data_IF_443051306146
#
_entry.id   IF_443051306146
#
_cell.length_a   1.000
_cell.length_b   1.000
_cell.length_c   1.000
_cell.angle_alpha   90.00
_cell.angle_beta   90.00
_cell.angle_gamma   90.00
#
_symmetry.space_group_name_H-M   'P 1'
#
loop_
_entity.id
_entity.type
_entity.pdbx_description
1 polymer ?
#
# COMPACT_ATOMS: atom_id res chain seq x y z
N UNK A 1 19.82 -5.99 -25.64
CA UNK A 1 20.80 -5.79 -25.29
C UNK A 1 21.95 -6.78 -25.36
N UNK A 2 23.32 -6.08 -26.01
CA UNK A 2 24.42 -6.99 -26.47
C UNK A 2 25.04 -7.43 -24.66
N UNK A 3 25.20 -8.48 -24.43
CA UNK A 3 25.60 -8.51 -23.20
C UNK A 3 27.29 -8.38 -23.16
N UNK A 4 27.77 -7.55 -22.04
CA UNK A 4 29.28 -7.38 -21.95
C UNK A 4 30.23 -8.32 -22.15
N UNK A 5 31.14 -8.25 -22.89
CA UNK A 5 31.94 -9.81 -23.13
C UNK A 5 32.47 -10.39 -21.88
N UNK A 6 32.66 -9.05 -20.42
CA UNK A 6 32.89 -9.71 -19.56
C UNK A 6 31.72 -10.60 -18.57
N UNK A 7 30.53 -10.10 -18.51
CA UNK A 7 29.54 -10.79 -17.97
C UNK A 7 29.29 -12.68 -18.33
N UNK A 8 29.46 -12.38 -19.88
CA UNK A 8 29.54 -13.58 -20.69
C UNK A 8 30.63 -14.51 -19.73
N UNK A 9 31.53 -13.87 -20.10
CA UNK A 9 32.95 -14.74 -19.05
C UNK A 9 32.59 -15.10 -18.09
N UNK A 10 31.97 -14.38 -17.37
CA UNK A 10 31.83 -14.44 -15.86
C UNK A 10 30.73 -15.41 -15.07
N UNK A 11 29.19 -15.82 -16.16
CA UNK A 11 27.89 -16.25 -15.98
C UNK A 11 28.91 -17.90 -16.54
N UNK A 12 29.99 -17.66 -17.48
CA UNK A 12 30.76 -18.97 -17.97
C UNK A 12 31.47 -19.89 -16.69
N UNK A 13 32.14 -18.93 -16.43
CA UNK A 13 33.10 -19.56 -15.39
C UNK A 13 32.70 -19.91 -13.81
N UNK A 14 31.25 -19.10 -13.41
CA UNK A 14 30.54 -19.60 -12.18
C UNK A 14 29.57 -20.76 -12.63
N UNK A 15 29.20 -21.04 -14.33
CA UNK A 15 28.49 -21.92 -14.46
C UNK A 15 29.75 -23.33 -14.36
N UNK A 16 30.64 -23.36 -14.92
CA UNK A 16 31.72 -24.53 -14.51
C UNK A 16 32.17 -24.52 -13.20
N UNK A 17 32.12 -23.35 -11.99
CA UNK A 17 32.36 -23.68 -10.61
C UNK A 17 30.98 -24.78 -10.06
N UNK A 18 29.98 -24.24 -10.05
CA UNK A 18 28.13 -24.53 -9.86
C UNK A 18 28.59 -26.41 -10.57
N UNK A 19 28.89 -26.28 -11.70
CA UNK A 19 28.57 -28.00 -12.01
C UNK A 19 29.67 -28.66 -11.62
N UNK A 20 30.75 -27.80 -10.99
CA UNK A 20 32.24 -28.79 -11.03
C UNK A 20 32.59 -28.96 -11.87
N UNK A 21 32.93 -28.60 -12.77
CA UNK A 21 33.72 -28.50 -13.74
C UNK A 21 35.08 -28.37 -13.10
N UNK A 22 34.69 -26.92 -12.56
CA UNK A 22 36.01 -26.02 -11.78
C UNK A 22 36.08 -26.61 -10.34
N UNK A 23 36.42 -27.77 -9.47
CA UNK A 23 35.90 -28.34 -8.15
C UNK A 23 36.72 -27.38 -7.21
N UNK A 24 35.92 -27.13 -5.71
CA UNK A 24 36.07 -26.25 -5.24
C UNK A 24 37.82 -27.02 -4.38
N UNK A 25 38.23 -25.74 -4.36
CA UNK A 25 39.56 -25.61 -4.01
C UNK A 25 40.84 -25.74 -5.12
N UNK A 26 40.40 -25.86 -6.53
CA UNK A 26 41.10 -26.32 -7.70
C UNK A 26 41.75 -24.39 -8.38
N UNK A 27 42.50 -24.50 -9.29
CA UNK A 27 43.24 -23.36 -9.38
C UNK A 27 42.41 -22.63 -10.66
N UNK A 28 42.38 -21.98 -10.74
CA UNK A 28 41.74 -21.29 -11.77
C UNK A 28 43.00 -21.15 -13.10
N UNK A 29 42.79 -20.68 -14.04
CA UNK A 29 43.62 -20.48 -15.12
C UNK A 29 43.78 -18.65 -14.82
N UNK A 30 45.37 -18.57 -15.03
CA UNK A 30 45.74 -17.05 -14.89
C UNK A 30 45.00 -16.48 -15.66
N UNK A 31 45.03 -15.18 -15.40
CA UNK A 31 43.88 -13.99 -16.29
C UNK A 31 44.50 -14.22 -17.63
N UNK A 32 45.79 -13.82 -17.75
CA UNK A 32 46.77 -13.96 -19.20
C UNK A 32 45.90 -15.23 -19.87
N UNK A 33 46.09 -16.90 -19.05
CA UNK A 33 46.09 -18.24 -20.17
C UNK A 33 44.42 -18.02 -20.15
N UNK A 34 43.39 -17.10 -19.49
CA UNK A 34 41.82 -17.11 -19.34
C UNK A 34 41.27 -15.94 -20.93
N UNK A 35 42.63 -15.14 -20.87
CA UNK A 35 42.31 -14.26 -22.03
C UNK A 35 42.82 -14.82 -23.60
N UNK A 36 43.72 -15.79 -23.58
CA UNK A 36 44.00 -16.68 -24.54
C UNK A 36 43.46 -17.42 -25.11
N UNK A 37 42.77 -18.12 -24.41
CA UNK A 37 42.01 -19.45 -23.99
C UNK A 37 40.15 -18.21 -24.85
N UNK A 38 39.96 -17.28 -24.60
CA UNK A 38 38.68 -17.57 -24.64
C UNK A 38 38.85 -15.78 -25.75
N UNK A 39 40.13 -15.21 -26.17
CA UNK A 39 40.12 -14.34 -27.02
C UNK A 39 39.73 -12.92 -26.85
N UNK A 40 39.44 -12.83 -25.46
CA UNK A 40 39.19 -11.96 -24.67
C UNK A 40 39.97 -10.70 -24.27
N UNK A 41 40.46 -9.19 -24.31
CA UNK A 41 41.08 -8.83 -23.44
C UNK A 41 41.68 -8.69 -21.83
N UNK A 42 42.51 -8.65 -21.41
CA UNK A 42 42.97 -8.91 -19.92
C UNK A 42 42.20 -7.89 -19.21
N UNK A 43 41.21 -6.86 -19.71
CA UNK A 43 40.99 -6.00 -18.75
C UNK A 43 39.38 -6.79 -18.86
N UNK A 44 38.89 -7.50 -19.84
CA UNK A 44 37.88 -7.99 -19.72
C UNK A 44 37.77 -9.11 -18.88
N UNK A 45 38.65 -10.07 -18.96
CA UNK A 45 39.18 -11.38 -17.49
C UNK A 45 39.15 -10.73 -16.33
N UNK A 46 39.88 -9.62 -16.04
CA UNK A 46 39.82 -9.17 -14.65
C UNK A 46 38.68 -8.67 -14.03
N UNK A 47 37.69 -8.28 -14.92
CA UNK A 47 36.64 -7.32 -14.39
C UNK A 47 35.84 -8.69 -14.29
N UNK A 48 36.03 -10.00 -14.85
CA UNK A 48 35.02 -11.27 -15.03
C UNK A 48 35.43 -11.57 -13.63
N UNK A 49 37.06 -12.01 -13.22
CA UNK A 49 37.56 -12.45 -11.98
C UNK A 49 37.45 -11.34 -11.01
N UNK A 50 37.35 -10.61 -10.78
CA UNK A 50 36.78 -9.42 -9.74
C UNK A 50 35.19 -9.42 -9.44
N UNK A 51 34.19 -10.14 -10.29
CA UNK A 51 32.78 -10.58 -9.76
C UNK A 51 33.03 -11.45 -9.05
N UNK A 52 33.34 -12.41 -9.59
CA UNK A 52 33.44 -13.58 -9.02
C UNK A 52 34.67 -13.70 -8.14
N UNK A 53 35.20 -12.98 -7.23
CA UNK A 53 35.73 -12.62 -6.11
C UNK A 53 34.79 -11.89 -5.09
N UNK A 54 34.86 -10.66 -6.04
CA UNK A 54 33.39 -9.94 -4.86
C UNK A 54 32.34 -11.01 -4.46
N UNK A 55 31.66 -12.06 -5.84
CA UNK A 55 30.77 -12.48 -5.02
C UNK A 55 31.39 -13.88 -4.43
N UNK A 56 32.58 -14.29 -3.93
CA UNK A 56 33.05 -15.11 -3.06
C UNK A 56 33.07 -16.46 -3.64
N UNK A 57 33.01 -16.92 -4.93
CA UNK A 57 33.53 -18.31 -5.91
C UNK A 57 34.55 -18.36 -5.88
N UNK A 58 35.45 -17.24 -5.90
CA UNK A 58 37.23 -17.36 -6.00
C UNK A 58 37.72 -16.98 -5.15
N UNK A 59 38.80 -17.13 -4.63
CA UNK A 59 39.60 -16.47 -3.44
C UNK A 59 41.00 -15.85 -4.16
N UNK A 60 42.14 -15.37 -4.08
CA UNK A 60 43.20 -15.24 -4.96
C UNK A 60 43.95 -15.46 -3.25
N UNK A 61 44.96 -16.66 -3.66
CA UNK A 61 46.41 -17.15 -3.13
C UNK A 61 47.53 -16.23 -3.11
N UNK A 62 48.49 -15.53 -2.28
CA UNK A 62 49.25 -14.96 -2.45
C UNK A 62 50.32 -15.71 -3.42
N UNK A 63 51.00 -15.02 -4.26
CA UNK A 63 51.94 -15.69 -5.57
C UNK A 63 51.54 -17.00 -6.38
N UNK A 64 50.06 -17.36 -5.73
CA UNK A 64 49.71 -18.86 -6.51
C UNK A 64 48.59 -18.40 -7.25
N UNK A 65 47.59 -17.27 -7.49
CA UNK A 65 46.62 -17.03 -7.91
C UNK A 65 45.60 -17.34 -7.59
N UNK A 66 44.28 -17.42 -8.30
CA UNK A 66 42.73 -17.45 -7.86
C UNK A 66 42.18 -19.25 -7.57
N UNK A 67 41.73 -19.71 -6.92
CA UNK A 67 40.93 -20.57 -6.30
C UNK A 67 39.54 -20.38 -6.09
N UNK A 68 39.41 -21.86 -6.44
CA UNK A 68 38.06 -22.07 -6.43
C UNK A 68 37.54 -22.12 -4.96
N UNK A 69 36.35 -21.33 -4.52
CA UNK A 69 35.97 -21.49 -2.94
C UNK A 69 35.22 -22.43 -2.83
N UNK A 70 35.07 -23.18 -1.57
CA UNK A 70 34.34 -24.19 -1.23
C UNK A 70 32.64 -23.59 -1.22
N UNK A 71 31.75 -23.87 -1.92
CA UNK A 71 30.44 -23.74 -1.51
C UNK A 71 29.45 -24.90 -0.66
N UNK A 72 28.90 -24.71 0.75
CA UNK A 72 28.41 -25.41 1.15
C UNK A 72 27.17 -25.74 1.48
N UNK A 73 26.52 -26.66 0.84
CA UNK A 73 24.99 -27.62 0.77
C UNK A 73 24.95 -27.13 -0.92
N UNK A 74 25.61 -26.85 -1.84
CA UNK A 74 25.12 -26.96 -3.09
C UNK A 74 25.39 -27.93 -3.68
N UNK A 75 23.56 -28.54 -4.11
CA UNK A 75 23.73 -29.36 -4.67
C UNK A 75 23.51 -29.01 -6.32
N UNK A 76 24.85 -29.87 -7.08
CA UNK A 76 24.49 -29.79 -8.64
C UNK A 76 22.81 -30.32 -9.36
N UNK A 77 22.64 -29.77 -10.18
CA UNK A 77 21.31 -29.79 -10.64
C UNK A 77 19.98 -29.84 -10.04
N UNK A 78 19.71 -28.73 -9.60
CA UNK A 78 18.15 -28.49 -9.19
C UNK A 78 17.83 -27.74 -10.43
N UNK A 79 16.69 -28.68 -11.26
CA UNK A 79 15.94 -28.00 -12.50
C UNK A 79 16.18 -26.62 -11.56
N UNK A 80 15.79 -25.36 -12.73
CA UNK A 80 15.58 -23.85 -13.07
C UNK A 80 13.98 -24.07 -12.63
N UNK A 81 13.64 -23.31 -11.37
CA UNK A 81 12.33 -23.20 -11.46
C UNK A 81 11.69 -22.69 -12.64
N UNK A 82 11.15 -23.62 -13.78
CA UNK A 82 10.57 -22.59 -14.88
C UNK A 82 9.62 -21.71 -14.06
N UNK A 83 9.58 -19.95 -14.00
CA UNK A 83 8.96 -19.37 -13.35
C UNK A 83 8.04 -19.45 -14.85
N UNK A 84 6.53 -20.08 -14.14
CA UNK A 84 5.37 -20.36 -15.05
C UNK A 84 4.84 -18.61 -15.18
N UNK A 85 4.58 -17.88 -15.75
CA UNK A 85 4.49 -17.00 -16.02
C UNK A 85 3.36 -16.38 -16.25
N UNK A 86 2.25 -17.19 -16.32
CA UNK A 86 0.94 -17.50 -16.67
C UNK A 86 0.52 -17.32 -15.37
N UNK A 87 0.60 -17.08 -13.90
CA UNK A 87 0.36 -16.64 -12.77
C UNK A 87 -0.02 -15.05 -12.28
N UNK A 88 0.26 -14.32 -13.41
CA UNK A 88 -0.04 -13.08 -13.19
C UNK A 88 -1.25 -12.28 -13.82
N UNK A 89 -1.76 -13.27 -14.59
CA UNK A 89 -3.13 -13.07 -15.42
C UNK A 89 -4.99 -13.34 -14.79
N UNK A 90 -4.96 -13.47 -13.67
CA UNK A 90 -6.05 -13.70 -12.93
C UNK A 90 -6.91 -12.89 -12.23
N UNK A 91 -6.65 -12.09 -11.90
CA UNK A 91 -7.60 -10.87 -10.91
C UNK A 91 -7.61 -9.57 -11.42
N UNK A 92 -7.32 -9.53 -13.24
CA UNK A 92 -7.38 -8.02 -13.85
C UNK A 92 -8.97 -7.72 -14.57
N UNK A 93 -9.66 -7.79 -13.59
CA UNK A 93 -11.30 -7.82 -14.25
C UNK A 93 -11.93 -6.17 -13.59
N UNK A 94 -10.53 -5.26 -13.48
CA UNK A 94 -10.53 -3.93 -12.96
C UNK A 94 -10.72 -3.44 -14.34
N UNK A 95 -11.42 -2.80 -15.42
CA UNK A 95 -11.58 -2.02 -16.41
C UNK A 95 -10.44 -0.71 -16.04
N UNK A 96 -9.12 -0.94 -16.25
CA UNK A 96 -8.52 0.68 -16.55
C UNK A 96 -9.25 1.66 -17.66
N UNK A 97 -9.75 1.33 -18.36
CA UNK A 97 -10.20 1.81 -19.09
C UNK A 97 -10.66 3.43 -19.35
N UNK A 98 -10.54 4.17 -18.17
CA UNK A 98 -11.15 5.33 -17.78
C UNK A 98 -10.34 6.29 -17.17
N UNK A 99 -9.21 5.52 -17.00
CA UNK A 99 -7.50 6.41 -16.14
C UNK A 99 -6.98 7.78 -17.31
N UNK A 100 -7.14 8.76 -17.07
CA UNK A 100 -6.16 9.59 -17.94
C UNK A 100 -5.11 9.52 -17.98
N UNK A 101 -4.02 8.29 -18.47
CA UNK A 101 -2.80 8.31 -18.37
C UNK A 101 -1.75 9.36 -18.76
N UNK A 102 -1.85 10.43 -19.54
CA UNK A 102 -1.35 11.62 -20.05
C UNK A 102 -1.56 12.35 -19.11
N UNK A 103 -2.48 12.97 -18.22
CA UNK A 103 -2.11 13.94 -16.93
C UNK A 103 -1.63 13.11 -16.49
N UNK A 104 -1.77 11.89 -15.62
CA UNK A 104 -1.33 11.12 -14.98
C UNK A 104 0.31 11.29 -14.67
N UNK A 105 1.28 10.70 -16.51
CA UNK A 105 2.20 11.13 -16.31
C UNK A 105 2.88 12.30 -16.47
N UNK A 106 2.03 13.44 -17.30
CA UNK A 106 2.74 14.77 -16.82
C UNK A 106 3.04 15.18 -15.43
N UNK A 107 1.51 14.65 -14.24
CA UNK A 107 2.27 14.73 -13.21
C UNK A 107 3.32 14.45 -12.54
N UNK A 108 3.34 13.07 -13.08
CA UNK A 108 4.82 12.56 -12.46
C UNK A 108 5.63 13.21 -13.17
N UNK A 109 6.36 13.44 -13.82
CA UNK A 109 7.23 14.10 -14.75
C UNK A 109 7.76 15.49 -13.88
N UNK A 110 6.57 16.33 -13.80
CA UNK A 110 6.66 17.47 -13.41
C UNK A 110 6.83 17.23 -11.78
N UNK A 111 6.39 16.10 -10.93
CA UNK A 111 6.79 16.12 -9.69
C UNK A 111 8.52 15.68 -9.39
N UNK A 112 9.05 14.72 -10.37
CA UNK A 112 10.23 14.21 -10.23
C UNK A 112 11.47 15.66 -10.58
N UNK A 113 10.39 16.57 -11.59
CA UNK A 113 11.59 17.48 -11.99
C UNK A 113 11.56 18.37 -10.54
N UNK A 114 10.32 18.89 -10.35
CA UNK A 114 10.09 19.81 -9.31
C UNK A 114 11.04 19.33 -8.09
N UNK A 115 11.02 18.09 -7.46
CA UNK A 115 11.11 17.41 -5.75
C UNK A 115 12.50 16.90 -5.96
N UNK A 116 13.57 16.70 -6.81
CA UNK A 116 14.39 15.81 -7.41
C UNK A 116 14.95 14.66 -5.84
N UNK A 117 15.64 14.83 -5.11
CA UNK A 117 16.36 14.06 -4.12
C UNK A 117 15.42 14.04 -2.59
N UNK A 118 13.95 14.93 -2.63
CA UNK A 118 13.42 14.97 -1.26
C UNK A 118 12.13 13.57 -1.75
N UNK A 119 12.04 13.32 -3.04
CA UNK A 119 11.59 11.59 -3.32
C UNK A 119 12.03 10.35 -2.86
N UNK A 120 13.60 10.63 -2.70
CA UNK A 120 14.29 9.47 -2.25
C UNK A 120 14.21 9.31 -0.79
N UNK A 121 13.33 10.19 0.14
CA UNK A 121 13.85 10.66 1.78
C UNK A 121 13.03 9.33 2.16
N UNK A 122 13.13 9.31 3.73
CA UNK A 122 12.12 8.46 4.41
C UNK A 122 11.19 8.67 4.87
N UNK A 123 9.84 8.13 4.42
CA UNK A 123 8.33 8.49 4.72
C UNK A 123 7.94 9.02 6.13
N UNK A 124 7.78 10.04 6.59
CA UNK A 124 7.21 10.59 7.52
C UNK A 124 6.29 9.69 8.48
N UNK A 125 6.24 9.49 9.41
CA UNK A 125 5.14 8.24 10.11
C UNK A 125 3.68 8.84 9.22
N UNK A 126 3.64 9.64 9.70
CA UNK A 126 1.85 9.83 9.50
C UNK A 126 1.77 10.04 8.24
N UNK A 127 2.55 10.04 6.84
CA UNK A 127 3.02 10.41 5.64
C UNK A 127 3.30 12.13 5.36
N UNK A 128 3.80 12.14 4.17
CA UNK A 128 3.90 13.49 3.83
C UNK A 128 2.99 14.56 4.24
N UNK A 129 3.23 15.87 4.29
CA UNK A 129 2.28 16.69 4.86
C UNK A 129 2.12 17.41 3.71
N UNK A 130 2.64 17.51 2.39
CA UNK A 130 2.39 18.03 0.97
C UNK A 130 0.83 17.13 0.77
N UNK A 131 0.70 15.91 1.03
CA UNK A 131 -0.58 14.95 0.80
C UNK A 131 -1.44 15.20 1.29
N UNK A 132 -1.16 15.17 3.11
CA UNK A 132 -2.05 15.61 4.34
C UNK A 132 -2.84 16.69 3.99
N UNK A 133 -2.28 17.68 3.24
CA UNK A 133 -2.53 19.24 2.97
C UNK A 133 -3.61 19.21 1.88
N UNK A 134 -2.78 18.57 0.96
CA UNK A 134 -3.72 18.30 -0.16
C UNK A 134 -5.06 17.76 0.56
N UNK A 135 -5.14 16.28 0.66
CA UNK A 135 -6.40 16.18 0.80
C UNK A 135 -7.00 16.97 1.64
N UNK A 136 -7.00 17.44 2.80
CA UNK A 136 -7.81 18.60 3.95
C UNK A 136 -8.09 19.17 2.95
N UNK A 137 -7.16 19.92 2.11
CA UNK A 137 -8.07 21.25 1.24
C UNK A 137 -9.08 20.60 0.40
N UNK A 138 -9.08 19.12 -0.27
CA UNK A 138 -10.02 18.53 -0.91
C UNK A 138 -11.05 18.21 -0.19
N UNK A 139 -11.18 17.46 1.00
CA UNK A 139 -12.21 17.33 1.71
C UNK A 139 -12.77 18.79 2.20
N UNK A 140 -12.17 19.78 2.59
CA UNK A 140 -13.19 21.29 2.71
C UNK A 140 -13.76 21.34 1.26
N UNK A 141 -12.85 21.64 0.10
CA UNK A 141 -13.70 22.24 -0.68
C UNK A 141 -15.00 21.23 -1.92
N UNK A 142 -14.74 19.92 -1.33
CA UNK A 142 -15.45 18.80 -2.34
C UNK A 142 -16.91 18.52 -1.45
N UNK A 143 -16.51 17.83 -0.29
CA UNK A 143 -17.21 17.18 1.18
C UNK A 143 -17.55 17.89 1.76
N UNK A 144 -16.98 19.59 2.24
CA UNK A 144 -17.19 20.57 3.41
C UNK A 144 -16.93 19.91 4.47
N UNK A 145 -16.34 19.18 4.64
CA UNK A 145 -15.07 18.55 5.64
C UNK A 145 -14.25 19.26 6.20
N UNK A 146 -14.04 19.77 7.32
CA UNK A 146 -12.85 19.89 7.79
C UNK A 146 -11.96 18.99 9.10
N UNK A 147 -10.75 18.65 7.79
CA UNK A 147 -9.92 17.75 8.78
C UNK A 147 -8.62 18.84 9.11
N UNK A 148 -8.24 18.49 9.92
CA UNK A 148 -7.27 19.35 10.56
C UNK A 148 -6.01 18.36 9.51
N UNK A 149 -4.86 18.68 9.10
CA UNK A 149 -3.72 18.20 8.18
C UNK A 149 -2.70 17.00 9.23
N UNK A 150 -2.33 17.45 10.81
CA UNK A 150 -2.32 16.68 11.30
C UNK A 150 -3.16 15.42 11.94
N UNK A 151 -3.87 15.18 11.68
CA UNK A 151 -5.18 14.22 11.92
C UNK A 151 -5.08 13.71 10.91
N UNK A 152 -4.93 13.55 9.67
CA UNK A 152 -4.56 12.43 8.61
C UNK A 152 -3.19 11.71 8.40
N UNK A 153 -3.69 10.54 8.89
CA UNK A 153 -2.43 9.46 8.31
C UNK A 153 -2.96 8.80 7.19
N UNK A 154 -1.49 8.92 6.36
CA UNK A 154 -1.84 8.18 5.19
C UNK A 154 -1.60 6.50 5.20
N UNK A 155 -1.73 5.80 4.47
CA UNK A 155 -1.78 4.24 4.80
C UNK A 155 -2.09 3.53 3.08
N UNK A 156 -1.46 2.54 3.44
CA UNK A 156 -1.31 1.62 2.03
C UNK A 156 -2.65 0.42 1.70
N UNK A 157 -3.60 1.23 2.02
CA UNK A 157 -5.26 1.17 1.46
C UNK A 157 -5.88 0.28 2.63
N UNK A 158 -7.25 0.29 2.31
CA UNK A 158 -8.18 0.01 3.36
C UNK A 158 -7.71 -0.99 4.26
N UNK A 159 -7.20 -2.31 4.26
CA UNK A 159 -7.08 -3.12 5.06
C UNK A 159 -6.20 -2.79 6.01
N UNK A 160 -4.66 -2.51 5.70
CA UNK A 160 -3.82 -1.68 6.28
C UNK A 160 -4.17 -0.40 7.15
N UNK A 161 -5.37 0.08 6.72
CA UNK A 161 -6.05 1.13 8.19
C UNK A 161 -6.96 0.77 8.72
N UNK A 162 -7.10 0.10 8.48
CA UNK A 162 -8.35 -1.28 9.68
C UNK A 162 -7.20 -1.56 10.37
N UNK A 163 -6.28 -2.46 10.29
CA UNK A 163 -5.26 -2.74 11.20
C UNK A 163 -4.40 -1.86 11.79
N UNK A 164 -4.31 -0.85 11.44
CA UNK A 164 -3.98 0.68 12.06
C UNK A 164 -5.05 1.14 12.99
N UNK A 165 -6.10 1.13 12.53
CA UNK A 165 -7.48 1.35 14.07
C UNK A 165 -7.33 0.15 15.21
N UNK A 166 -7.15 -1.27 14.74
CA UNK A 166 -7.54 -2.05 15.54
C UNK A 166 -5.78 -1.71 16.74
N UNK A 167 -4.37 -1.49 15.76
CA UNK A 167 -3.61 -1.15 17.10
C UNK A 167 -3.78 0.05 17.97
N UNK A 168 -4.45 1.06 17.40
CA UNK A 168 -4.80 2.63 18.33
C UNK A 168 -5.65 1.90 19.16
N UNK A 169 -6.97 1.46 18.69
CA UNK A 169 -7.98 1.48 19.64
C UNK A 169 -8.02 0.16 20.92
N UNK A 170 -7.09 -1.03 20.07
CA UNK A 170 -7.16 -2.00 21.02
C UNK A 170 -7.62 -3.50 20.43
N UNK A 171 -6.91 -4.46 20.56
CA UNK A 171 -7.26 -6.05 20.20
C UNK A 171 -7.89 -6.78 21.07
N UNK A 172 -8.00 -6.01 22.01
CA UNK A 172 -9.08 -6.71 23.37
C UNK A 172 -10.08 -6.32 23.26
N UNK A 173 -10.55 -5.37 22.33
CA UNK A 173 -11.93 -5.06 22.22
C UNK A 173 -12.68 -5.86 21.04
N UNK A 174 -13.88 -5.80 21.26
CA UNK A 174 -14.96 -6.46 20.14
C UNK A 174 -15.59 -5.35 19.07
N UNK A 175 -15.26 -5.34 17.97
CA UNK A 175 -15.29 -4.83 17.04
C UNK A 175 -16.70 -5.15 16.22
N UNK A 176 -17.94 -4.49 16.44
CA UNK A 176 -19.17 -4.51 15.92
C UNK A 176 -18.97 -3.66 14.16
N UNK A 177 -19.61 -5.11 13.41
CA UNK A 177 -19.37 -5.13 11.87
C UNK A 177 -20.49 -4.83 11.45
N UNK A 178 -20.91 -4.85 10.12
CA UNK A 178 -22.40 -4.70 9.32
C UNK A 178 -22.35 -6.34 8.50
N UNK A 179 -23.65 -7.02 8.78
CA UNK A 179 -23.70 -8.35 8.40
C UNK A 179 -25.24 -8.05 7.51
N UNK A 180 -24.95 -8.49 5.95
CA UNK A 180 -23.46 -8.75 5.10
C UNK A 180 -22.60 -7.33 5.29
N UNK A 181 -21.38 -7.61 5.28
CA UNK A 181 -20.32 -6.92 5.10
C UNK A 181 -19.05 -7.00 4.03
N UNK A 182 -18.49 -6.31 3.87
CA UNK A 182 -17.15 -6.63 2.80
C UNK A 182 -16.25 -7.48 3.79
N UNK A 183 -15.81 -8.78 3.39
CA UNK A 183 -15.20 -9.68 4.03
C UNK A 183 -13.87 -9.51 4.79
N UNK A 184 -13.05 -8.45 3.76
CA UNK A 184 -11.48 -8.12 4.35
C UNK A 184 -12.01 -7.17 5.38
N UNK A 185 -13.34 -6.64 6.04
CA UNK A 185 -13.17 -5.91 7.38
C UNK A 185 -12.97 -6.42 8.35
N UNK A 186 -14.04 -8.16 7.82
CA UNK A 186 -13.61 -8.98 9.43
C UNK A 186 -12.17 -10.02 9.77
N UNK A 187 -11.54 -10.16 7.89
CA UNK A 187 -10.45 -10.59 8.10
C UNK A 187 -9.19 -9.92 8.47
N UNK A 188 -9.19 -8.57 8.47
CA UNK A 188 -8.66 -7.66 8.79
C UNK A 188 -7.91 -7.40 10.71
N UNK A 189 -9.70 -7.43 11.52
CA UNK A 189 -9.45 -7.56 12.37
C UNK A 189 -9.17 -9.05 13.08
N UNK A 190 -9.71 -9.50 12.60
CA UNK A 190 -9.25 -11.42 12.97
C UNK A 190 -7.91 -11.68 12.76
N UNK A 191 -7.65 -11.35 11.86
CA UNK A 191 -5.69 -11.36 11.69
C UNK A 191 -5.22 -10.43 12.41
N UNK A 192 -5.55 -9.54 13.35
CA UNK A 192 -5.25 -8.60 14.33
C UNK A 192 -5.57 -9.04 15.51
N UNK A 193 -6.04 -10.29 16.13
CA UNK A 193 -6.39 -11.16 17.02
C UNK A 193 -7.64 -10.45 17.82
N UNK A 194 -8.00 -9.54 16.40
CA UNK A 194 -9.56 -8.64 17.40
C UNK A 194 -10.76 -9.79 17.64
N UNK A 195 -11.78 -9.78 18.70
CA UNK A 195 -12.98 -10.00 18.00
C UNK A 195 -14.00 -9.51 16.90
N UNK A 196 -14.83 -9.95 16.31
CA UNK A 196 -15.85 -9.45 15.49
C UNK A 196 -17.08 -9.61 16.14
N UNK A 197 -18.19 -8.44 16.41
CA UNK A 197 -19.10 -9.05 16.41
C UNK A 197 -20.40 -8.63 14.95
N UNK A 198 -20.94 -9.62 14.32
CA UNK A 198 -21.55 -9.22 13.28
C UNK A 198 -23.05 -8.81 13.72
N UNK A 199 -23.29 -7.12 13.22
CA UNK A 199 -24.33 -6.34 13.49
C UNK A 199 -25.34 -6.55 12.26
N UNK A 200 -27.21 -7.02 12.74
CA UNK A 200 -28.05 -7.09 11.70
C UNK A 200 -28.14 -5.94 10.54
N UNK A 201 -28.28 -6.24 9.40
CA UNK A 201 -28.30 -4.84 8.91
C UNK A 201 -29.80 -4.93 8.37
N UNK A 202 -30.64 -3.61 8.00
CA UNK A 202 -31.95 -3.18 7.99
C UNK A 202 -31.49 -2.44 6.76
N UNK A 203 -33.10 -1.88 5.99
CA UNK A 203 -33.29 -1.06 5.23
C UNK A 203 -32.76 -0.13 5.07
N UNK A 204 -32.00 0.64 6.45
CA UNK A 204 -31.63 1.90 6.30
C UNK A 204 -30.36 2.07 7.08
N UNK A 205 -29.24 0.72 7.30
CA UNK A 205 -28.40 0.88 8.63
C UNK A 205 -28.39 -0.92 9.18
N UNK A 206 -28.10 -0.65 10.21
CA UNK A 206 -27.83 -1.27 11.14
C UNK A 206 -28.55 -1.27 11.83
N UNK A 207 -30.04 -2.70 12.23
CA UNK A 207 -31.12 -2.67 13.09
C UNK A 207 -30.86 -2.12 14.23
N UNK A 208 -31.90 -1.09 14.89
CA UNK A 208 -31.95 -0.48 17.01
C UNK A 208 -31.42 -1.72 17.41
N UNK A 209 -32.33 -2.96 17.23
CA UNK A 209 -31.98 -3.90 17.98
C UNK A 209 -30.78 -4.92 18.05
N UNK A 210 -29.93 -4.95 17.18
CA UNK A 210 -28.35 -5.38 17.00
C UNK A 210 -27.21 -4.39 17.65
N UNK A 211 -27.63 -2.90 17.15
CA UNK A 211 -27.10 -2.01 17.63
C UNK A 211 -27.04 -1.91 19.63
N UNK A 212 -28.16 -2.44 20.37
CA UNK A 212 -28.17 -1.71 20.97
C UNK A 212 -28.42 -3.33 22.51
N UNK A 213 -28.74 -4.58 21.68
CA UNK A 213 -28.49 -5.51 22.43
C UNK A 213 -27.50 -6.88 22.18
N UNK A 214 -26.34 -6.30 21.05
CA UNK A 214 -25.04 -6.72 20.67
C UNK A 214 -24.02 -6.08 21.92
N UNK A 215 -23.38 -6.78 22.10
CA UNK A 215 -21.62 -6.73 23.39
C UNK A 215 -20.46 -6.01 21.92
N UNK A 216 -20.16 -5.29 22.17
CA UNK A 216 -19.23 -4.79 21.14
C UNK A 216 -18.59 -3.20 21.89
N UNK A 217 -17.22 -2.36 21.41
CA UNK A 217 -17.08 -1.41 21.69
C UNK A 217 -16.50 -0.59 20.96
N UNK A 218 -16.15 -1.23 19.78
CA UNK A 218 -15.62 -0.17 18.17
C UNK A 218 -16.96 -0.75 17.17
N UNK A 219 -17.55 0.72 16.53
CA UNK A 219 -18.58 -0.02 15.88
C UNK A 219 -18.02 0.66 14.40
N UNK A 220 -18.12 -0.36 13.38
CA UNK A 220 -17.26 -0.25 11.79
C UNK A 220 -18.49 -0.24 11.13
N UNK A 221 -18.86 0.35 10.39
CA UNK A 221 -19.96 0.91 9.49
C UNK A 221 -19.26 1.65 8.08
N UNK A 222 -19.99 1.37 6.90
CA UNK A 222 -19.92 2.16 5.31
C UNK A 222 -21.43 2.52 5.33
N UNK A 223 -21.43 3.80 5.36
CA UNK A 223 -22.90 4.29 5.52
C UNK A 223 -23.08 4.84 3.91
N UNK A 224 -21.86 4.70 3.37
CA UNK A 224 -22.57 4.85 1.92
C UNK A 224 -22.14 3.55 0.90
N UNK A 225 -23.66 3.04 0.57
CA UNK A 225 -23.51 2.09 -0.10
C UNK A 225 -22.67 0.85 0.31
N UNK A 226 -23.04 -0.09 1.72
CA UNK A 226 -22.63 -0.70 2.45
C UNK A 226 -22.47 -1.98 1.64
N UNK A 227 -21.42 -2.58 1.15
CA UNK A 227 -20.99 -3.64 0.30
C UNK A 227 -21.20 -5.19 1.36
N UNK A 228 -22.23 -6.19 0.74
CA UNK A 228 -22.48 -6.09 -0.76
C UNK A 228 -24.12 -5.51 -0.82
N UNK A 229 -24.95 -5.76 0.22
CA UNK A 229 -26.27 -4.80 0.57
C UNK A 229 -26.49 -3.52 -0.22
N UNK A 230 -25.62 -2.97 -0.50
CA UNK A 230 -26.38 -1.53 -1.43
C UNK A 230 -26.96 -0.60 -0.34
N UNK A 231 -26.84 -1.16 0.56
CA UNK A 231 -27.97 -0.04 1.69
C UNK A 231 -26.76 0.84 1.99
N UNK A 232 -28.04 2.29 2.04
CA UNK A 232 -27.09 3.38 2.26
C UNK A 232 -27.69 4.31 3.33
N UNK A 233 -26.96 3.93 4.69
CA UNK A 233 -27.46 5.02 5.87
C UNK A 233 -28.14 6.14 5.65
N UNK A 234 -29.44 5.98 6.83
CA UNK A 234 -30.19 7.21 6.89
C UNK A 234 -29.63 7.94 7.93
N UNK A 235 -30.03 9.70 7.28
CA UNK A 235 -29.46 10.40 8.49
C UNK A 235 -29.74 10.36 10.04
N UNK A 236 -31.16 9.69 10.21
CA UNK A 236 -31.36 8.95 11.26
C UNK A 236 -30.71 8.23 12.00
N UNK A 237 -30.21 7.19 11.30
CA UNK A 237 -29.50 5.77 11.84
C UNK A 237 -28.24 6.44 12.17
N UNK A 238 -27.97 7.74 11.44
CA UNK A 238 -26.24 8.07 11.78
C UNK A 238 -25.99 9.11 13.18
N UNK A 239 -27.83 9.33 13.16
CA UNK A 239 -27.74 10.33 14.44
C UNK A 239 -27.87 9.09 15.43
N UNK A 240 -28.36 8.07 15.35
CA UNK A 240 -28.66 6.85 16.47
C UNK A 240 -26.94 6.18 16.40
N UNK A 241 -26.29 6.11 15.99
CA UNK A 241 -24.63 5.16 15.36
C UNK A 241 -23.89 6.23 16.69
N UNK A 242 -24.19 8.03 16.14
CA UNK A 242 -23.89 8.53 16.81
C UNK A 242 -23.65 8.92 18.56
N UNK A 243 -25.34 8.74 19.20
CA UNK A 243 -25.29 8.62 20.38
C UNK A 243 -25.29 7.53 21.09
N UNK A 244 -24.77 6.45 20.22
CA UNK A 244 -24.47 4.75 20.82
C UNK A 244 -22.88 5.57 21.42
N UNK A 245 -22.14 6.05 20.19
CA UNK A 245 -21.05 6.14 20.64
C UNK A 245 -20.83 6.87 22.01
N UNK A 246 -21.99 8.45 21.72
CA UNK A 246 -21.57 9.18 22.85
C UNK A 246 -22.16 8.40 24.03
N UNK A 247 -23.17 8.02 23.79
CA UNK A 247 -23.59 7.00 25.55
C UNK A 247 -22.35 6.33 26.21
N UNK A 248 -21.62 5.33 25.20
CA UNK A 248 -20.37 3.94 25.74
C UNK A 248 -19.66 4.94 25.90
N UNK A 249 -19.29 6.05 25.16
CA UNK A 249 -17.55 6.98 25.26
C UNK A 249 -16.49 5.62 23.63
N UNK A 250 -17.27 5.02 23.38
CA UNK A 250 -16.97 4.20 22.45
C UNK A 250 -16.78 4.91 21.14
N UNK A 251 -15.63 4.36 20.25
CA UNK A 251 -15.69 4.78 18.58
C UNK A 251 -16.61 4.12 17.18
N UNK A 252 -16.24 4.46 16.72
CA UNK A 252 -17.06 4.34 15.57
C UNK A 252 -15.92 4.43 14.18
N UNK A 253 -15.76 3.76 13.30
CA UNK A 253 -15.18 3.68 12.22
C UNK A 253 -15.81 4.18 10.97
N UNK A 254 -15.74 4.71 10.68
CA UNK A 254 -17.03 5.37 8.92
C UNK A 254 -15.39 4.98 7.89
N UNK A 255 -16.23 3.98 7.02
CA UNK A 255 -15.44 3.77 6.21
C UNK A 255 -16.26 4.45 4.14
N UNK A 256 -15.86 4.88 3.94
CA UNK A 256 -16.26 5.98 3.08
C UNK A 256 -15.12 5.67 1.90
N UNK A 257 -15.44 4.54 0.98
CA UNK A 257 -14.70 4.07 0.29
C UNK A 257 -15.34 4.35 -1.21
N UNK A 258 -16.66 5.03 -1.41
CA UNK A 258 -17.90 5.24 -2.62
C UNK A 258 -18.18 6.30 -3.04
N UNK A 259 -18.18 7.26 -1.80
CA UNK A 259 -19.23 8.58 -1.57
C UNK A 259 -18.72 9.40 -2.59
N UNK A 260 -17.39 9.27 -3.54
CA UNK A 260 -17.00 10.37 -4.57
C UNK A 260 -17.57 10.04 -5.80
N UNK A 261 -18.48 9.31 -5.83
CA UNK A 261 -19.14 8.36 -7.27
C UNK A 261 -20.83 8.97 -6.49
N UNK A 262 -20.84 9.39 -5.88
CA UNK A 262 -22.58 9.97 -5.87
C UNK A 262 -22.68 11.09 -6.49
N UNK A 263 -24.16 10.49 -7.50
CA UNK A 263 -24.33 11.62 -8.06
C UNK A 263 -25.37 12.38 -7.73
N UNK A 264 -25.06 14.01 -8.08
CA UNK A 264 -25.64 15.10 -7.87
C UNK A 264 -27.24 15.26 -7.22
N UNK A 265 -27.46 15.41 -6.16
CA UNK A 265 -28.43 16.97 -5.31
C UNK A 265 -28.04 16.89 -4.10
N UNK A 266 -27.78 16.52 -3.08
CA UNK A 266 -26.55 17.31 -1.99
C UNK A 266 -26.09 16.06 -1.43
N UNK A 267 -24.52 16.11 -1.23
CA UNK A 267 -23.51 15.17 -0.68
C UNK A 267 -24.44 14.75 0.77
N UNK A 268 -24.41 13.65 1.06
CA UNK A 268 -24.84 13.14 2.49
C UNK A 268 -23.79 13.26 3.38
N UNK A 269 -24.31 13.99 4.28
CA UNK A 269 -23.46 14.44 5.21
C UNK A 269 -22.77 12.82 5.66
N UNK A 270 -21.11 13.05 6.19
CA UNK A 270 -20.54 11.54 6.76
C UNK A 270 -20.90 11.96 8.49
N UNK A 271 -20.67 10.60 8.77
CA UNK A 271 -20.77 10.93 10.24
C UNK A 271 -19.65 11.40 10.99
N UNK A 272 -18.58 11.22 10.55
CA UNK A 272 -17.31 12.45 10.65
C UNK A 272 -17.80 13.92 10.89
N UNK A 273 -18.52 14.37 9.81
CA UNK A 273 -19.03 15.87 9.46
C UNK A 273 -20.18 16.04 10.57
N UNK A 274 -21.02 15.17 10.78
CA UNK A 274 -21.73 15.21 11.73
C UNK A 274 -21.77 15.15 13.45
N UNK A 275 -20.65 14.17 13.82
CA UNK A 275 -19.49 14.13 14.76
C UNK A 275 -19.27 15.39 15.84
N UNK A 276 -20.08 15.74 16.68
CA UNK A 276 -19.54 16.92 17.28
C UNK A 276 -18.93 16.36 18.89
N UNK A 277 -18.58 15.20 18.89
CA UNK A 277 -18.20 14.44 20.22
C UNK A 277 -16.80 13.72 19.88
N UNK A 278 -15.73 14.10 18.59
CA UNK A 278 -14.41 13.48 18.33
C UNK A 278 -14.39 12.04 18.93
N UNK A 279 -15.59 11.19 17.98
CA UNK A 279 -15.39 9.52 18.37
C UNK A 279 -15.84 9.15 17.13
N UNK A 280 -15.48 9.37 16.08
CA UNK A 280 -15.34 9.46 14.45
C UNK A 280 -14.30 9.40 13.65
N UNK A 281 -13.34 7.54 13.34
CA UNK A 281 -12.54 7.60 12.65
C UNK A 281 -13.10 7.88 11.69
N UNK A 282 -12.55 8.45 10.53
CA UNK A 282 -12.90 8.58 8.70
C UNK A 282 -11.77 7.94 8.42
N UNK A 283 -12.19 6.56 7.33
CA UNK A 283 -11.47 6.17 6.35
C UNK A 283 -11.88 6.42 4.72
N UNK A 284 -10.93 6.66 4.18
CA UNK A 284 -11.32 6.17 2.42
C UNK A 284 -9.71 6.11 1.80
N UNK A 285 -10.19 5.44 0.43
CA UNK A 285 -8.90 5.06 -0.35
C UNK A 285 -9.32 5.96 -1.90
N UNK A 286 -8.09 5.73 -2.33
CA UNK A 286 -7.88 6.04 -3.81
C UNK A 286 -8.03 5.14 -4.54
N UNK A 287 -8.30 4.31 -4.14
CA UNK A 287 -8.16 1.90 -5.02
C UNK A 287 -9.45 2.26 -6.23
N UNK A 288 -10.42 3.17 -5.27
CA UNK A 288 -11.91 3.31 -6.45
C UNK A 288 -11.79 4.45 -7.10
N UNK A 289 -11.26 5.32 -7.04
CA UNK A 289 -11.50 7.00 -7.26
C UNK A 289 -10.19 6.88 -8.40
N UNK A 290 -9.17 6.35 -8.31
CA UNK A 290 -8.64 6.91 -9.07
C UNK A 290 -7.75 4.73 -9.80
N UNK A 291 -7.06 3.90 -8.93
CA UNK A 291 -6.53 2.69 -9.77
C UNK A 291 -6.43 2.00 -8.69
N UNK A 292 -7.35 0.71 -8.35
CA UNK A 292 -6.66 -0.47 -7.13
C UNK A 292 -5.13 -0.74 -7.21
N UNK A 293 -4.05 -0.09 -7.38
CA UNK A 293 -3.19 -0.48 -8.21
C UNK A 293 -2.66 0.69 -7.26
N UNK A 294 -2.95 1.40 -7.11
CA UNK A 294 -2.36 2.71 -6.59
C UNK A 294 -2.24 2.75 -4.78
N UNK A 295 -2.80 1.76 -4.60
CA UNK A 295 -2.68 1.48 -2.84
C UNK A 295 -2.77 2.61 -2.06
N UNK A 296 -3.21 3.65 -1.85
CA UNK A 296 -3.11 4.66 -0.99
C UNK A 296 -4.63 4.75 -0.21
N UNK A 297 -4.45 5.51 0.55
CA UNK A 297 -5.75 5.62 1.65
C UNK A 297 -5.28 6.49 2.42
N UNK A 298 -6.16 7.21 3.78
CA UNK A 298 -5.95 7.48 4.26
C UNK A 298 -7.07 7.57 5.78
N UNK A 299 -6.35 7.83 6.71
CA UNK A 299 -7.56 7.98 7.97
C UNK A 299 -7.41 9.56 8.56
N UNK A 300 -8.79 10.01 9.07
CA UNK A 300 -8.52 10.79 10.15
C UNK A 300 -9.02 10.80 11.32
N UNK A 301 -7.87 10.91 12.21
CA UNK A 301 -8.20 10.25 13.90
C UNK A 301 -8.64 11.45 14.07
N UNK A 302 -9.66 11.46 15.63
CA UNK A 302 -10.07 12.18 16.60
C UNK A 302 -8.88 12.46 17.32
N UNK A 303 -8.79 14.23 18.03
CA UNK A 303 -7.25 14.01 18.52
C UNK A 303 -7.13 13.37 19.88
N UNK A 304 -7.99 13.19 20.70
CA UNK A 304 -8.07 11.87 21.66
C UNK A 304 -7.17 11.26 21.58
N UNK A 305 -7.11 10.61 19.85
CA UNK A 305 -6.33 9.30 19.87
C UNK A 305 -5.15 10.01 18.83
N UNK A 306 -4.46 10.86 18.54
CA UNK A 306 -3.16 11.11 19.06
C UNK A 306 -2.31 10.36 19.24
N UNK A 307 -1.95 11.02 20.41
CA UNK A 307 -1.14 10.84 21.31
C UNK A 307 -1.15 9.17 21.26
N UNK A 308 -1.96 8.23 21.62
CA UNK A 308 -2.29 7.50 21.44
C UNK A 308 -1.51 6.27 19.92
N UNK A 309 -1.56 6.77 19.13
CA UNK A 309 -1.36 6.94 17.77
C UNK A 309 0.32 7.34 17.32
N UNK A 310 0.62 8.42 18.08
CA UNK A 310 2.27 8.39 18.50
C UNK A 310 3.06 7.26 19.35
N UNK A 311 2.53 7.28 20.62
CA UNK A 311 3.06 6.11 21.26
C UNK A 311 3.07 4.53 20.91
N UNK A 312 1.80 4.53 19.61
CA UNK A 312 1.88 2.84 19.48
C UNK A 312 2.45 2.81 18.00
N UNK A 313 2.74 3.94 16.89
CA UNK A 313 3.29 3.68 15.70
C UNK A 313 4.12 5.31 15.33
N UNK A 314 4.54 5.78 16.28
CA UNK A 314 4.94 7.12 15.95
C UNK A 314 6.43 6.42 15.74
N UNK A 315 7.58 5.52 15.71
CA UNK A 315 8.89 5.12 15.39
C UNK A 315 8.49 4.28 14.19
N UNK A 316 6.79 3.99 13.35
CA UNK A 316 7.22 3.25 11.90
C UNK A 316 7.30 4.30 10.92
N UNK A 317 7.73 4.22 10.01
CA UNK A 317 7.18 4.56 8.41
C UNK A 317 5.73 4.67 7.69
N UNK A 318 5.81 5.46 7.24
CA UNK A 318 4.65 5.62 6.44
C UNK A 318 5.01 4.64 5.57
N UNK A 319 4.20 3.34 5.16
CA UNK A 319 3.74 2.07 4.11
C UNK A 319 3.69 2.57 2.99
N UNK A 320 3.62 3.87 2.77
CA UNK A 320 3.33 4.48 1.30
C UNK A 320 4.35 5.26 0.96
N UNK A 321 4.90 4.62 -0.64
CA UNK A 321 6.39 5.46 -1.22
C UNK A 321 6.48 7.00 -0.60
N UNK A 322 7.18 7.86 -0.45
CA UNK A 322 7.09 9.58 -0.72
C UNK A 322 6.79 10.22 -2.24
N UNK A 323 7.29 8.81 -3.15
CA UNK A 323 7.18 9.66 -5.06
C UNK A 323 5.81 9.46 -4.71
N UNK A 324 5.16 8.39 -4.23
CA UNK A 324 3.93 8.16 -5.10
C UNK A 324 2.92 9.49 -3.85
N UNK A 325 2.93 9.64 -2.93
CA UNK A 325 2.78 10.63 -1.93
C UNK A 325 2.91 11.90 -2.79
N UNK A 326 3.74 12.25 -3.47
CA UNK A 326 3.84 13.59 -4.13
C UNK A 326 2.88 13.79 -5.47
N UNK A 327 3.07 12.91 -5.84
CA UNK A 327 2.42 12.13 -6.99
C UNK A 327 1.10 12.30 -6.61
N UNK A 328 0.46 12.07 -6.30
CA UNK A 328 -1.15 12.12 -5.20
C UNK A 328 -1.52 13.65 -5.47
N UNK A 329 -0.73 14.37 -4.39
CA UNK A 329 -0.38 15.85 -3.67
C UNK A 329 -0.98 16.75 -4.81
N UNK A 330 0.22 16.05 -6.06
CA UNK A 330 0.24 17.31 -7.06
C UNK A 330 -0.82 17.03 -7.70
N UNK A 331 -1.53 16.03 -8.33
CA UNK A 331 -2.76 15.47 -8.74
C UNK A 331 -3.60 15.76 -8.21
N UNK A 332 -4.06 16.27 -7.24
CA UNK A 332 -4.86 16.75 -6.36
C UNK A 332 -4.94 18.10 -6.19
N UNK A 333 -3.89 18.73 -5.87
CA UNK A 333 -4.06 20.16 -5.65
C UNK A 333 -3.74 21.15 -7.27
N UNK A 334 -3.71 20.33 -8.44
CA UNK A 334 -3.31 21.17 -9.35
C UNK A 334 -5.27 20.73 -10.13
N UNK A 335 -5.85 20.18 -9.15
CA UNK A 335 -7.53 20.19 -9.79
C UNK A 335 -7.62 18.98 -10.86
N UNK A 336 -6.92 18.13 -11.16
CA UNK A 336 -6.57 17.19 -11.70
C UNK A 336 -7.80 16.19 -11.10
N UNK A 337 -7.24 15.66 -9.97
CA UNK A 337 -8.35 14.54 -9.48
C UNK A 337 -9.63 15.14 -9.45
N UNK A 338 -10.14 16.21 -9.16
CA UNK A 338 -11.81 16.29 -9.57
C UNK A 338 -12.26 16.51 -11.14
N UNK A 339 -11.07 16.77 -11.91
CA UNK A 339 -11.50 17.33 -13.71
C UNK A 339 -12.07 15.10 -13.58
N UNK A 340 -11.27 14.18 -13.03
CA UNK A 340 -11.09 12.92 -13.27
C UNK A 340 -12.23 12.53 -12.85
N UNK A 341 -12.56 12.67 -11.36
CA UNK A 341 -13.88 12.15 -10.88
C UNK A 341 -14.70 12.89 -11.78
N UNK A 342 -14.94 13.87 -11.65
CA UNK A 342 -15.88 14.05 -12.89
C UNK A 342 -15.93 13.50 -14.57
N UNK A 343 -15.41 13.54 -15.02
CA UNK A 343 -15.42 12.64 -15.65
C UNK A 343 -15.96 11.08 -15.49
N UNK A 344 -15.25 10.59 -15.42
CA UNK A 344 -16.16 8.96 -14.38
C UNK A 344 -17.29 9.19 -14.15
N UNK A 345 -18.19 10.16 -13.02
CA UNK A 345 -19.44 10.63 -12.83
C UNK A 345 -20.46 10.15 -14.03
N UNK A 346 -19.45 11.06 -15.27
CA UNK A 346 -20.36 11.48 -16.39
C UNK A 346 -20.92 9.81 -17.15
N UNK A 347 -19.44 9.26 -17.36
CA UNK A 347 -20.03 7.67 -18.18
C UNK A 347 -20.50 7.02 -17.14
N UNK A 348 -20.49 7.06 -15.73
CA UNK A 348 -21.96 5.97 -14.88
C UNK A 348 -23.11 6.06 -14.76
N UNK A 349 -23.18 7.83 -15.72
CA UNK A 349 -24.92 8.15 -15.83
C UNK A 349 -25.51 7.37 -17.29
N UNK A 350 -24.42 7.10 -17.90
CA UNK A 350 -24.78 6.19 -19.29
C UNK A 350 -25.07 5.08 -19.59
#
# INVERSE_FOLDING_TARGET
MSDKKYYILYKDVKNKILTGEYPADSKLPSKRIMADKTGYSLITVERAYFMLEDEGYIAPRERSGYFVCPIPGYIPNTPEPKLDINYLSDDANTSTQDFEYSVWFKTVRKVISDNGDKLFTKAPNKGCSILRNAIADYLYRYRGMTAQPNNIIIGSGAEQLYETAAKILGRDKIYGIENPSYEQIRLAYEGMGASVCPLKMGSNGITSQALTNSEFNVLHVTPFHSYPSGVTTSISKRYEYLKWANNTGNYIIEDDFDSEFFIPGHPIESLYSLDHSNQVIYINTFSKSLSPAMRIGYMILPDALLEKYDQVLGNLSCSVPVMDQYILAEFISSGNFERHLNHMRRKMKK
#
